data_IF_804750764621
#
_entry.id   IF_804750764621
#
_cell.length_a   1.000
_cell.length_b   1.000
_cell.length_c   1.000
_cell.angle_alpha   90.00
_cell.angle_beta   90.00
_cell.angle_gamma   90.00
#
_symmetry.space_group_name_H-M   'P 1'
#
loop_
_entity.id
_entity.type
_entity.pdbx_description
1 polymer ?
#
# COMPACT_ATOMS: atom_id res chain seq x y z
N UNK A 1 -20.34 -14.20 7.70
CA UNK A 1 -18.32 -13.44 8.01
C UNK A 1 -18.19 -12.92 6.31
N UNK A 2 -17.49 -11.71 5.77
CA UNK A 2 -17.17 -11.82 4.80
C UNK A 2 -15.60 -12.50 5.28
N UNK A 3 -14.95 -12.77 3.86
CA UNK A 3 -13.45 -13.17 3.64
C UNK A 3 -12.40 -11.89 3.96
N UNK A 4 -12.72 -10.62 4.43
CA UNK A 4 -12.43 -9.37 4.99
C UNK A 4 -12.46 -9.38 6.74
N UNK A 5 -13.75 -9.88 6.96
CA UNK A 5 -13.78 -10.24 8.36
C UNK A 5 -12.75 -11.43 9.01
N UNK A 6 -12.70 -12.48 8.05
CA UNK A 6 -11.79 -13.73 8.14
C UNK A 6 -10.35 -13.17 8.42
N UNK A 7 -9.91 -12.31 7.56
CA UNK A 7 -8.73 -12.16 7.79
C UNK A 7 -8.32 -10.91 9.06
N UNK A 8 -8.96 -10.21 9.08
CA UNK A 8 -9.23 -9.18 9.93
C UNK A 8 -9.06 -10.08 11.61
N UNK A 9 -10.10 -10.83 12.16
CA UNK A 9 -9.58 -11.65 12.74
C UNK A 9 -8.30 -12.55 12.93
N UNK A 10 -7.92 -13.04 11.52
CA UNK A 10 -6.47 -13.97 11.60
C UNK A 10 -5.71 -12.80 12.10
N UNK A 11 -5.09 -11.60 11.63
CA UNK A 11 -4.41 -10.55 11.88
C UNK A 11 -4.42 -10.59 13.36
N UNK A 12 -5.85 -10.26 13.97
CA UNK A 12 -5.83 -9.35 15.44
C UNK A 12 -5.28 -10.91 16.26
N UNK A 13 -5.28 -12.11 15.90
CA UNK A 13 -4.37 -13.19 16.36
C UNK A 13 -3.46 -13.44 16.80
N UNK A 14 -2.59 -12.73 15.83
CA UNK A 14 -0.96 -13.00 14.95
C UNK A 14 -0.54 -11.96 15.86
N UNK A 15 0.66 -12.35 16.38
CA UNK A 15 1.73 -11.13 17.14
C UNK A 15 2.65 -10.93 16.08
N UNK A 16 2.70 -11.79 14.67
CA UNK A 16 3.57 -11.11 13.75
C UNK A 16 2.92 -11.67 12.36
N UNK A 17 2.66 -10.74 11.20
CA UNK A 17 1.81 -11.03 10.12
C UNK A 17 2.54 -11.16 8.91
N UNK A 18 3.81 -11.40 8.89
CA UNK A 18 4.45 -11.24 7.99
C UNK A 18 4.76 -12.58 7.16
N UNK A 19 4.67 -13.96 8.17
CA UNK A 19 4.15 -15.02 7.52
C UNK A 19 3.33 -15.85 6.75
N UNK A 20 2.22 -15.25 7.68
CA UNK A 20 1.00 -15.33 6.93
C UNK A 20 0.51 -14.54 5.65
N UNK A 21 1.21 -13.22 5.48
CA UNK A 21 0.75 -12.53 4.43
C UNK A 21 1.49 -13.16 3.52
N UNK A 22 2.97 -13.56 3.47
CA UNK A 22 3.42 -13.99 2.24
C UNK A 22 3.03 -15.25 2.26
N UNK A 23 2.23 -16.23 3.06
CA UNK A 23 1.65 -17.40 2.73
C UNK A 23 0.12 -16.93 1.80
N UNK A 24 -0.40 -16.05 2.06
CA UNK A 24 -1.81 -15.55 1.29
C UNK A 24 -1.49 -14.57 0.34
N UNK A 25 -0.17 -13.68 0.36
CA UNK A 25 -0.47 -12.82 -1.64
C UNK A 25 -0.66 -13.46 -2.34
N UNK A 26 -0.80 -14.88 -2.71
CA UNK A 26 -1.08 -14.67 -4.12
C UNK A 26 0.26 -15.11 -5.05
N UNK A 27 1.16 -14.54 -5.05
CA UNK A 27 2.44 -14.23 -4.92
C UNK A 27 3.20 -15.63 -4.87
N UNK A 28 4.02 -15.72 -5.57
CA UNK A 28 3.94 -14.98 -7.44
C UNK A 28 2.60 -16.05 -8.06
N UNK A 29 2.38 -15.35 -8.92
CA UNK A 29 1.18 -15.36 -9.41
C UNK A 29 0.47 -13.84 -10.03
N UNK A 30 -0.63 -14.13 -11.30
CA UNK A 30 -1.21 -12.88 -12.15
C UNK A 30 -1.65 -11.93 -11.44
N UNK A 31 -2.37 -12.11 -9.74
CA UNK A 31 -2.60 -11.02 -8.87
C UNK A 31 -2.36 -11.67 -7.66
N UNK A 32 -1.91 -10.40 -6.75
CA UNK A 32 -2.04 -10.24 -5.18
C UNK A 32 -3.34 -10.14 -4.86
N UNK A 33 -3.33 -10.36 -3.64
CA UNK A 33 -4.11 -10.57 -2.79
C UNK A 33 -4.44 -9.40 -2.10
N UNK A 34 -5.30 -8.46 -3.13
CA UNK A 34 -5.86 -6.99 -2.76
C UNK A 34 -6.86 -7.00 -1.42
N UNK A 35 -7.73 -7.82 -1.72
CA UNK A 35 -8.25 -8.03 -0.18
C UNK A 35 -7.61 -8.23 0.78
N UNK A 36 -6.48 -8.64 1.13
CA UNK A 36 -6.21 -9.01 2.57
C UNK A 36 -5.25 -7.37 2.51
N UNK A 37 -4.64 -7.14 1.50
CA UNK A 37 -3.75 -5.94 1.63
C UNK A 37 -4.75 -4.58 1.87
N UNK A 38 -5.62 -4.66 1.40
CA UNK A 38 -6.96 -3.62 2.67
C UNK A 38 -7.09 -3.82 3.64
N UNK A 39 -7.01 -5.03 4.32
CA UNK A 39 -7.49 -5.39 5.57
C UNK A 39 -6.09 -4.87 6.54
N UNK A 40 -5.08 -5.58 5.73
CA UNK A 40 -3.93 -4.66 6.59
C UNK A 40 -3.45 -3.38 6.31
N UNK A 41 -4.23 -2.45 5.49
CA UNK A 41 -4.41 -1.16 5.57
C UNK A 41 -4.95 -0.60 6.84
N UNK A 42 -6.15 -1.46 6.80
CA UNK A 42 -7.18 -0.74 7.81
C UNK A 42 -6.69 -1.43 9.33
N UNK A 43 -5.73 -2.24 9.34
CA UNK A 43 -5.76 -2.97 10.73
C UNK A 43 -4.09 -2.38 11.72
N UNK A 44 -3.68 -2.38 10.43
CA UNK A 44 -1.90 -2.29 10.63
C UNK A 44 -1.50 -0.71 11.23
N UNK A 45 0.16 -0.27 11.76
CA UNK A 45 0.37 0.47 12.62
C UNK A 45 1.54 1.22 11.45
N UNK A 46 1.45 2.72 11.68
CA UNK A 46 2.50 3.13 10.96
C UNK A 46 3.43 2.36 10.77
N UNK A 47 4.49 2.38 11.62
CA UNK A 47 5.46 1.81 12.01
C UNK A 47 5.71 0.71 11.02
N UNK A 48 4.62 -0.19 11.58
CA UNK A 48 4.60 -1.57 10.23
C UNK A 48 4.69 -1.24 8.41
N UNK A 49 3.97 -0.28 8.49
CA UNK A 49 4.31 0.31 6.81
C UNK A 49 5.23 0.88 6.69
N UNK A 50 5.84 1.63 7.72
CA UNK A 50 7.22 1.77 6.97
C UNK A 50 8.38 0.75 7.10
N UNK A 51 8.23 -0.19 7.58
CA UNK A 51 9.21 -1.46 7.54
C UNK A 51 8.76 -2.09 6.27
N UNK A 52 7.24 -2.03 5.63
CA UNK A 52 7.15 -3.01 4.59
C UNK A 52 7.36 -2.08 3.21
N UNK A 53 7.70 -1.15 3.22
CA UNK A 53 7.61 0.23 2.07
C UNK A 53 9.14 0.13 2.20
N UNK A 54 9.71 -0.02 3.21
CA UNK A 54 11.43 -0.16 2.64
C UNK A 54 12.07 -1.43 2.32
N UNK A 55 11.02 -2.46 1.83
CA UNK A 55 11.51 -3.54 0.68
C UNK A 55 12.13 -3.06 -0.37
N UNK A 56 12.79 -2.79 -1.05
CA UNK A 56 13.24 -2.24 -2.63
C UNK A 56 13.61 -3.66 -3.57
N UNK A 57 13.30 -3.19 -4.50
CA UNK A 57 13.09 -4.52 -5.57
C UNK A 57 14.17 -5.10 -5.92
N UNK A 58 15.48 -4.70 -4.75
CA UNK A 58 16.55 -5.95 -4.78
C UNK A 58 16.03 -7.17 -3.62
N UNK A 59 15.12 -6.76 -2.79
CA UNK A 59 14.93 -7.56 -1.59
C UNK A 59 13.19 -7.95 -1.79
N UNK A 60 12.70 -7.08 -2.51
CA UNK A 60 11.40 -7.57 -3.02
C UNK A 60 10.89 -7.09 -4.36
N UNK A 61 11.48 -8.47 -5.66
CA UNK A 61 11.63 -8.19 -6.21
C UNK A 61 10.14 -8.29 -7.49
N UNK A 62 9.41 -7.63 -8.98
CA UNK A 62 8.18 -7.84 -9.62
C UNK A 62 7.78 -9.35 -9.31
N UNK A 63 7.13 -9.60 -8.68
CA UNK A 63 5.87 -10.67 -8.38
C UNK A 63 6.78 -11.79 -7.35
N UNK A 64 7.36 -11.28 -6.69
CA UNK A 64 7.46 -11.90 -5.30
C UNK A 64 6.80 -11.87 -4.36
N UNK A 65 6.97 -13.16 -3.18
CA UNK A 65 5.46 -13.00 -2.03
C UNK A 65 6.27 -11.49 -1.21
N UNK A 66 7.39 -11.22 -1.44
CA UNK A 66 7.69 -10.28 -0.24
C UNK A 66 7.56 -8.88 -1.11
N UNK A 67 7.20 -8.76 -2.50
CA UNK A 67 6.96 -7.43 -3.19
C UNK A 67 4.91 -7.09 -1.91
N UNK A 68 4.36 -8.15 -2.05
CA UNK A 68 2.83 -8.00 -1.53
C UNK A 68 2.91 -7.36 -0.02
N UNK A 69 4.41 -7.57 0.27
CA UNK A 69 4.31 -6.72 1.80
C UNK A 69 4.48 -5.59 1.24
N UNK A 70 5.56 -4.73 0.32
CA UNK A 70 5.72 -3.49 0.21
C UNK A 70 4.15 -2.75 -0.50
N UNK A 71 3.62 -3.60 -1.12
CA UNK A 71 2.47 -3.11 -1.46
C UNK A 71 1.36 -3.13 -0.43
N UNK A 72 1.54 -3.65 0.35
CA UNK A 72 0.43 -3.50 1.73
C UNK A 72 0.86 -2.40 2.18
N UNK A 73 1.97 -1.78 2.63
CA UNK A 73 2.53 -0.73 3.23
C UNK A 73 2.30 0.26 3.00
N UNK A 74 2.62 0.51 0.85
CA UNK A 74 1.51 1.10 0.54
C UNK A 74 0.76 2.26 0.45
N UNK A 75 -0.26 1.18 0.19
CA UNK A 75 -1.75 1.48 0.75
C UNK A 75 -1.64 1.74 2.08
N UNK A 76 -1.25 1.15 3.26
CA UNK A 76 -0.86 1.58 4.45
C UNK A 76 -0.78 3.09 4.55
N UNK A 77 -0.17 3.65 3.86
CA UNK A 77 0.52 4.60 4.02
C UNK A 77 -0.83 5.73 3.43
N UNK A 78 -1.37 5.38 1.98
CA UNK A 78 -2.23 5.90 1.68
C UNK A 78 -3.80 6.43 2.78
N UNK A 79 -3.86 5.20 3.86
CA UNK A 79 -5.06 5.29 5.19
C UNK A 79 -4.50 6.31 5.81
N UNK A 80 -3.07 6.61 6.26
CA UNK A 80 -2.26 7.47 7.11
C UNK A 80 -2.90 9.43 6.24
N UNK A 81 -2.41 9.23 5.39
CA UNK A 81 -2.39 10.15 4.65
C UNK A 81 -4.22 10.82 4.84
N UNK A 82 -5.10 9.65 4.48
CA UNK A 82 -6.50 9.98 4.79
C UNK A 82 -7.08 10.69 5.98
N UNK A 83 -6.18 9.80 6.55
CA UNK A 83 -6.39 10.26 8.27
C UNK A 83 -6.02 11.64 8.92
N UNK A 84 -5.19 11.97 8.30
CA UNK A 84 -4.60 13.28 7.86
C UNK A 84 -2.74 13.99 7.92
N UNK A 85 -2.41 12.62 7.89
CA UNK A 85 -0.60 12.58 8.13
C UNK A 85 -0.57 12.95 6.48
N UNK A 86 -0.20 14.21 6.30
CA UNK A 86 0.31 14.97 5.18
C UNK A 86 1.54 14.42 5.06
N UNK A 87 2.58 13.99 5.81
CA UNK A 87 3.83 13.86 5.49
C UNK A 87 3.69 12.32 4.37
N UNK A 88 2.94 12.30 4.63
CA UNK A 88 3.11 10.57 3.59
C UNK A 88 3.10 10.64 2.04
N UNK A 89 2.38 12.43 2.22
CA UNK A 89 2.59 12.55 0.61
C UNK A 89 3.39 12.34 -0.48
N UNK A 90 4.19 12.89 0.02
CA UNK A 90 5.58 12.61 -0.60
C UNK A 90 6.36 11.44 -0.16
N UNK A 91 6.18 10.73 0.25
CA UNK A 91 5.98 9.30 0.22
C UNK A 91 5.54 8.60 -1.00
N UNK A 92 4.14 8.63 -0.65
CA UNK A 92 3.68 7.97 -2.19
C UNK A 92 3.99 8.42 -3.33
N UNK A 93 4.51 9.78 -3.39
CA UNK A 93 4.91 10.43 -4.61
C UNK A 93 6.13 9.91 -4.93
N UNK A 94 7.18 9.14 -3.76
CA UNK A 94 8.49 8.66 -4.27
C UNK A 94 8.29 7.73 -4.70
N UNK A 95 7.37 6.98 -4.73
CA UNK A 95 6.80 5.58 -5.24
C UNK A 95 6.34 5.30 -6.05
N UNK A 96 5.50 6.19 -7.01
CA UNK A 96 4.95 6.70 -8.07
C UNK A 96 5.69 5.97 -9.04
N UNK A 97 6.76 6.40 -8.78
CA UNK A 97 8.03 6.29 -10.03
C UNK A 97 8.70 5.03 -10.04
N UNK A 98 8.45 3.46 -9.12
CA UNK A 98 8.98 2.78 -8.89
C UNK A 98 8.84 1.43 -9.52
N UNK A 99 9.83 1.19 -10.34
CA UNK A 99 9.64 0.31 -11.50
C UNK A 99 8.84 -1.18 -11.20
N UNK A 100 8.59 -1.26 -10.45
CA UNK A 100 7.20 -2.21 -9.90
C UNK A 100 6.45 -1.96 -10.20
N UNK A 101 5.07 -2.59 -10.96
CA UNK A 101 4.30 -2.16 -11.49
C UNK A 101 3.05 -2.23 -10.25
N UNK A 102 3.27 -3.15 -9.14
CA UNK A 102 2.41 -3.59 -8.28
C UNK A 102 2.62 -2.43 -7.40
N UNK A 103 3.64 -1.64 -6.87
CA UNK A 103 3.96 -0.79 -6.05
C UNK A 103 3.21 0.39 -6.66
N UNK A 104 3.60 0.83 -8.08
CA UNK A 104 2.36 1.87 -8.64
C UNK A 104 1.24 1.53 -8.23
N UNK A 105 0.63 0.66 -9.04
CA UNK A 105 -0.97 0.42 -8.50
C UNK A 105 -1.52 0.68 -7.26
N UNK A 106 -0.50 0.34 -5.99
CA UNK A 106 -0.67 0.15 -4.97
C UNK A 106 -0.57 1.86 -4.52
N UNK A 107 0.18 2.84 -5.05
CA UNK A 107 0.37 4.41 -5.28
C UNK A 107 -1.53 4.69 -5.66
N UNK A 108 -1.66 4.57 -6.54
CA UNK A 108 -3.30 4.89 -7.23
C UNK A 108 -4.28 4.51 -6.74
N UNK A 109 -4.22 3.17 -5.68
CA UNK A 109 -5.09 2.96 -4.63
C UNK A 109 -5.28 3.60 -3.08
N UNK A 110 -4.10 4.26 -3.38
CA UNK A 110 -3.19 4.72 -1.95
C UNK A 110 -4.39 5.93 -1.82
N UNK A 111 -4.09 6.60 -2.93
CA UNK A 111 -4.75 7.86 -3.64
C UNK A 111 -5.82 7.79 -3.74
N UNK A 112 -6.32 6.81 -3.83
CA UNK A 112 -7.93 6.69 -3.93
C UNK A 112 -8.78 6.30 -2.22
N UNK A 113 -8.05 6.07 -1.42
CA UNK A 113 -8.47 6.35 -0.48
C UNK A 113 -8.69 7.96 0.12
N UNK A 114 -7.22 8.32 -0.49
CA UNK A 114 -7.36 9.88 -0.10
C UNK A 114 -8.81 10.44 -0.47
N UNK A 115 -8.91 10.22 -1.97
CA UNK A 115 -9.86 10.81 -2.31
C UNK A 115 -11.36 10.27 -1.95
N UNK A 116 -11.79 9.14 -1.15
CA UNK A 116 -12.86 9.06 -1.05
C UNK A 116 -13.12 9.36 0.59
N UNK A 117 -12.36 10.16 0.82
CA UNK A 117 -12.26 10.99 2.25
C UNK A 117 -11.76 12.42 2.30
N UNK A 118 -11.67 12.29 1.11
CA UNK A 118 -11.12 14.33 0.86
C UNK A 118 -10.64 14.36 -0.19
N UNK A 119 -11.96 14.68 -1.49
CA UNK A 119 -11.60 14.75 -2.79
C UNK A 119 -10.45 16.05 -3.04
N UNK A 120 -10.87 17.28 -2.36
CA UNK A 120 -9.87 18.41 -2.25
C UNK A 120 -8.41 18.43 -2.27
N UNK A 121 -8.21 17.41 -0.83
CA UNK A 121 -6.71 17.42 -0.96
C UNK A 121 -6.40 16.51 -1.80
N UNK A 122 -7.50 15.17 -2.50
CA UNK A 122 -6.45 14.15 -3.55
C UNK A 122 -6.43 15.55 -4.83
N UNK A 123 -7.46 16.42 -5.24
CA UNK A 123 -7.11 17.22 -6.17
C UNK A 123 -5.85 17.86 -6.32
N UNK A 124 -5.32 18.34 -4.89
CA UNK A 124 -4.30 18.95 -5.14
C UNK A 124 -2.95 18.45 -4.86
N UNK A 125 -3.11 16.68 -4.78
CA UNK A 125 -2.01 16.24 -4.77
C UNK A 125 -1.71 15.74 -6.04
N UNK A 126 -2.88 16.09 -6.70
CA UNK A 126 -2.71 15.18 -8.81
C UNK A 126 -2.20 16.92 -9.23
N UNK A 127 -2.30 17.85 -8.60
CA UNK A 127 -2.46 19.43 -9.46
C UNK A 127 -0.22 19.68 -8.90
N UNK A 128 -0.03 19.09 -7.84
CA UNK A 128 1.00 19.33 -7.32
C UNK A 128 2.17 18.30 -8.37
N UNK A 129 1.35 17.20 -8.43
CA UNK A 129 2.38 16.40 -9.33
C UNK A 129 2.40 15.98 -10.38
N UNK A 130 1.40 16.49 -11.38
CA UNK A 130 1.44 16.94 -12.60
C UNK A 130 2.68 17.81 -13.17
N UNK A 131 3.15 18.60 -11.91
CA UNK A 131 4.48 19.33 -12.30
C UNK A 131 5.86 18.67 -12.17
N UNK A 132 5.74 17.28 -12.14
CA UNK A 132 6.63 16.41 -11.62
C UNK A 132 7.14 15.81 -13.27
N UNK A 133 7.60 14.68 -12.97
CA UNK A 133 8.33 14.09 -13.98
C UNK A 133 7.17 13.52 -14.81
N UNK A 134 7.13 13.10 -16.18
CA UNK A 134 6.18 12.10 -17.43
C UNK A 134 5.70 11.09 -16.33
N UNK A 135 6.65 10.11 -15.19
CA UNK A 135 6.15 9.16 -15.17
C UNK A 135 5.52 9.59 -13.57
N UNK A 136 5.49 10.71 -13.04
CA UNK A 136 4.48 11.18 -11.70
C UNK A 136 3.16 11.81 -12.43
N UNK A 137 3.37 11.58 -13.91
CA UNK A 137 1.80 11.97 -14.79
C UNK A 137 0.80 11.07 -14.92
#
# INVERSE_FOLDING_TARGET
MTKADDYRMKLCALADWDSFLLQESGLPGPRGNIELAQVVADEGTPQLFQRYIAYSVDVAPVNSAYEFLAFCGIIGIGRLLAEGDTDNLNTLRRFASDPRWRIREGVAMALQRLGDVNMGRLIAAMDEWGQGTPLEQ
#
